data_IF_981170533492
#
_entry.id   IF_981170533492
#
_cell.length_a   1.000
_cell.length_b   1.000
_cell.length_c   1.000
_cell.angle_alpha   90.00
_cell.angle_beta   90.00
_cell.angle_gamma   90.00
#
_symmetry.space_group_name_H-M   'P 1'
#
loop_
_entity.id
_entity.type
_entity.pdbx_description
1 polymer ?
#
# COMPACT_ATOMS: atom_id res chain seq x y z
N UNK A 1 6.32 18.23 0.14
CA UNK A 1 6.08 19.35 1.21
C UNK A 1 7.82 19.30 1.54
N UNK A 2 8.58 20.37 2.28
CA UNK A 2 10.13 20.88 2.98
C UNK A 2 10.08 19.37 3.22
N UNK A 3 9.67 18.03 3.58
CA UNK A 3 9.98 17.18 4.26
C UNK A 3 9.87 15.86 3.54
N UNK A 4 9.75 16.16 2.37
CA UNK A 4 9.99 14.98 1.31
C UNK A 4 8.75 13.83 0.77
N UNK A 5 7.68 14.38 1.63
CA UNK A 5 6.31 13.96 1.56
C UNK A 5 5.32 14.29 0.89
N UNK A 6 4.33 13.86 -0.05
CA UNK A 6 3.53 14.16 -0.80
C UNK A 6 2.15 14.26 0.00
N UNK A 7 1.39 14.92 -0.10
CA UNK A 7 -0.01 15.23 0.10
C UNK A 7 -0.97 15.72 -0.50
N UNK A 8 -1.01 15.37 -1.73
CA UNK A 8 -1.74 16.04 -2.78
C UNK A 8 -2.28 14.39 -3.54
N UNK A 9 -3.73 14.13 -3.42
CA UNK A 9 -4.19 13.07 -4.16
C UNK A 9 -5.52 12.40 -3.55
N UNK A 10 -6.49 11.64 -4.20
CA UNK A 10 -6.94 11.24 -3.73
C UNK A 10 -7.31 10.13 -2.37
N UNK A 11 -6.46 9.87 -1.71
CA UNK A 11 -5.90 8.82 -0.54
C UNK A 11 -6.21 7.63 -1.31
N UNK A 12 -6.95 6.57 -0.45
CA UNK A 12 -7.14 5.20 -1.05
C UNK A 12 -8.56 5.25 -1.59
N UNK A 13 -8.76 5.86 -2.01
CA UNK A 13 -10.23 6.23 -2.63
C UNK A 13 -11.72 5.06 -2.90
N UNK A 14 -12.78 5.21 -2.18
CA UNK A 14 -13.52 4.49 -2.23
C UNK A 14 -13.12 3.09 -1.06
N UNK A 15 -12.34 3.46 -0.07
CA UNK A 15 -12.17 2.75 1.29
C UNK A 15 -13.75 2.57 1.42
N UNK A 16 -13.57 1.21 2.41
CA UNK A 16 -14.85 0.86 3.20
C UNK A 16 -14.63 1.91 4.25
N UNK A 17 -16.20 2.20 4.14
CA UNK A 17 -16.28 3.16 5.21
C UNK A 17 -15.58 2.82 6.73
N UNK A 18 -14.68 3.89 7.27
CA UNK A 18 -14.45 3.67 8.34
C UNK A 18 -15.43 4.18 9.56
N UNK A 19 -14.99 4.62 10.92
CA UNK A 19 -15.71 5.11 11.58
C UNK A 19 -15.80 6.97 11.63
N UNK A 20 -17.16 7.47 11.11
CA UNK A 20 -17.13 8.97 10.75
C UNK A 20 -16.80 8.67 9.42
N UNK A 21 -17.24 8.30 8.26
CA UNK A 21 -16.49 8.36 6.85
C UNK A 21 -14.62 9.30 7.07
N UNK A 22 -14.24 9.15 7.26
CA UNK A 22 -12.77 9.37 7.33
C UNK A 22 -11.76 8.22 7.07
N UNK A 23 -11.17 8.31 6.07
CA UNK A 23 -10.07 7.80 5.47
C UNK A 23 -9.22 6.86 6.33
N UNK A 24 -9.12 5.81 6.57
CA UNK A 24 -8.52 4.72 7.46
C UNK A 24 -7.00 4.54 7.16
N UNK A 25 -6.15 4.53 5.86
CA UNK A 25 -5.04 5.49 5.49
C UNK A 25 -4.82 7.21 5.22
N UNK A 26 -4.10 7.51 5.97
CA UNK A 26 -3.94 8.97 5.43
C UNK A 26 -3.21 9.64 4.20
N UNK A 27 -3.71 10.44 3.91
CA UNK A 27 -3.50 11.14 2.44
C UNK A 27 -1.91 10.85 2.15
N UNK A 28 -1.16 11.29 2.93
CA UNK A 28 0.42 11.60 3.19
C UNK A 28 1.00 10.25 2.86
N UNK A 29 0.02 9.08 3.70
CA UNK A 29 0.93 7.72 3.41
C UNK A 29 0.29 7.09 1.84
N UNK A 30 -0.53 7.11 1.15
CA UNK A 30 -0.97 6.99 0.37
C UNK A 30 -0.38 7.77 -1.46
N UNK A 31 -0.02 8.88 -1.30
CA UNK A 31 0.41 9.96 -1.95
C UNK A 31 2.15 9.64 -2.23
N UNK A 32 3.05 9.73 -1.10
CA UNK A 32 4.03 9.57 -1.18
C UNK A 32 4.54 8.23 -1.22
N UNK A 33 3.79 6.83 -0.97
CA UNK A 33 3.94 5.46 -2.04
C UNK A 33 3.53 5.47 -3.23
N UNK A 34 2.60 6.06 -3.69
CA UNK A 34 2.30 6.03 -5.15
C UNK A 34 3.70 6.93 -5.73
N UNK A 35 3.72 8.07 -5.36
CA UNK A 35 4.78 8.73 -5.85
C UNK A 35 6.43 7.97 -5.70
N UNK A 36 6.22 6.95 -4.89
CA UNK A 36 7.40 5.96 -4.76
C UNK A 36 7.27 5.24 -5.81
N UNK A 37 6.16 4.65 -6.23
CA UNK A 37 6.19 3.76 -7.07
C UNK A 37 6.60 3.99 -8.63
N UNK A 38 6.12 5.48 -8.47
CA UNK A 38 6.36 6.45 -10.04
C UNK A 38 7.72 6.31 -10.73
N UNK A 39 8.70 6.55 -9.16
CA UNK A 39 9.57 7.00 -9.62
C UNK A 39 10.43 5.83 -9.79
N UNK A 40 10.01 5.22 -9.32
CA UNK A 40 11.01 3.56 -9.37
C UNK A 40 10.64 3.34 -11.00
N UNK A 41 9.02 3.05 -11.73
CA UNK A 41 8.91 2.79 -12.69
C UNK A 41 9.51 4.05 -13.94
N UNK A 42 9.55 4.84 -13.31
CA UNK A 42 10.43 6.45 -14.47
C UNK A 42 12.01 5.51 -14.41
N UNK A 43 12.17 5.62 -13.52
CA UNK A 43 14.07 5.40 -13.55
C UNK A 43 14.13 4.07 -14.23
N UNK A 44 13.37 3.01 -14.42
CA UNK A 44 13.14 1.77 -15.12
C UNK A 44 12.96 2.04 -16.74
N UNK A 45 11.96 3.26 -16.91
CA UNK A 45 11.43 3.77 -18.02
C UNK A 45 12.68 4.09 -19.05
N UNK A 46 13.11 5.00 -18.29
CA UNK A 46 14.01 6.39 -18.53
C UNK A 46 15.43 5.62 -19.12
N UNK A 47 16.06 4.64 -18.29
CA UNK A 47 17.11 3.62 -18.64
C UNK A 47 16.70 2.59 -19.94
N UNK A 48 15.58 2.30 -19.96
CA UNK A 48 15.35 1.01 -21.25
C UNK A 48 15.07 1.97 -22.38
N UNK A 49 15.33 3.74 -22.55
CA UNK A 49 14.93 4.68 -23.74
C UNK A 49 17.01 5.19 -23.62
N UNK A 50 17.68 4.27 -22.67
CA UNK A 50 18.70 5.05 -23.06
C UNK A 50 18.97 6.84 -22.44
N UNK A 51 18.48 7.30 -21.65
CA UNK A 51 18.08 8.04 -21.07
C UNK A 51 18.74 8.73 -19.26
N UNK A 52 19.91 8.09 -19.08
CA UNK A 52 20.73 7.73 -18.11
C UNK A 52 20.63 8.79 -17.16
N UNK A 53 20.10 10.34 -18.09
CA UNK A 53 20.36 11.82 -17.07
C UNK A 53 18.91 11.45 -15.96
N UNK A 54 18.04 11.63 -16.86
CA UNK A 54 16.28 11.24 -16.24
C UNK A 54 15.97 10.09 -15.78
N UNK A 55 16.99 8.82 -15.68
CA UNK A 55 16.74 7.60 -15.10
C UNK A 55 17.48 7.85 -13.56
N UNK A 56 18.82 8.82 -13.48
CA UNK A 56 19.47 8.89 -12.58
C UNK A 56 18.40 10.00 -11.65
N UNK A 57 18.28 10.94 -12.09
CA UNK A 57 17.60 12.47 -11.45
C UNK A 57 16.10 11.32 -10.46
N UNK A 58 15.22 10.67 -11.29
CA UNK A 58 14.62 9.90 -10.76
C UNK A 58 14.70 8.73 -9.52
N UNK A 59 15.91 8.11 -9.84
CA UNK A 59 16.27 7.45 -9.04
C UNK A 59 16.62 8.04 -7.77
N UNK A 60 17.42 9.03 -7.67
CA UNK A 60 17.75 10.14 -6.35
C UNK A 60 16.68 10.19 -6.26
N UNK A 61 15.39 10.77 -6.51
CA UNK A 61 14.79 11.27 -5.79
C UNK A 61 13.67 10.22 -5.32
N UNK A 62 13.33 9.06 -6.21
CA UNK A 62 12.98 7.87 -5.39
C UNK A 62 13.83 7.25 -3.89
N UNK A 63 15.07 7.33 -3.82
CA UNK A 63 15.59 7.44 -2.82
C UNK A 63 15.45 8.44 -1.50
N UNK A 64 15.59 9.67 -1.48
CA UNK A 64 14.91 10.52 -1.19
C UNK A 64 13.20 10.24 -0.75
N UNK A 65 12.63 9.85 -1.41
CA UNK A 65 10.92 9.83 -0.57
C UNK A 65 11.21 8.37 -0.21
N UNK A 66 11.73 7.16 -0.37
CA UNK A 66 11.65 6.10 0.81
C UNK A 66 12.29 6.77 1.86
N UNK A 67 13.27 7.40 2.11
CA UNK A 67 14.26 7.49 3.40
C UNK A 67 13.17 8.07 4.39
N UNK A 68 12.49 9.50 3.47
CA UNK A 68 11.62 10.39 4.38
C UNK A 68 10.13 9.50 4.62
N UNK A 69 10.04 8.50 3.84
CA UNK A 69 8.85 7.69 4.13
C UNK A 69 9.23 7.06 5.34
N UNK A 70 10.34 6.35 5.52
CA UNK A 70 10.84 5.18 6.52
C UNK A 70 11.16 6.05 7.70
N UNK A 71 11.52 7.38 7.89
CA UNK A 71 11.46 8.27 8.65
C UNK A 71 11.00 8.79 9.71
N UNK A 72 9.74 9.00 8.52
CA UNK A 72 8.24 9.80 9.38
C UNK A 72 6.68 9.02 9.59
N UNK A 73 6.99 7.93 8.01
CA UNK A 73 5.51 6.96 8.38
C UNK A 73 5.83 5.27 8.52
N UNK A 74 6.83 5.33 9.01
CA UNK A 74 6.59 3.82 9.70
C UNK A 74 7.59 3.89 11.28
N UNK A 75 6.83 3.09 12.40
CA UNK A 75 7.35 2.90 13.71
C UNK A 75 9.02 2.63 13.31
N UNK A 76 9.90 2.68 14.54
CA UNK A 76 11.14 2.84 14.69
C UNK A 76 11.68 1.61 14.61
N UNK A 77 11.16 0.52 14.32
CA UNK A 77 11.72 -0.90 13.47
C UNK A 77 11.38 -1.18 12.57
N UNK A 78 10.73 -0.52 11.88
CA UNK A 78 10.69 -0.21 10.80
C UNK A 78 9.56 -1.74 9.86
N UNK A 79 8.71 -2.18 10.74
CA UNK A 79 7.80 -3.25 10.82
C UNK A 79 6.15 -2.72 10.34
N UNK A 80 5.72 -1.32 10.63
CA UNK A 80 4.44 -1.04 10.42
C UNK A 80 5.00 0.51 9.93
N UNK A 81 3.60 0.79 9.04
CA UNK A 81 3.17 1.78 8.82
C UNK A 81 2.68 2.33 9.68
N UNK A 82 2.80 3.86 9.76
CA UNK A 82 2.33 4.80 11.01
C UNK A 82 1.45 5.89 10.21
N UNK A 83 -0.35 5.69 10.95
CA UNK A 83 -0.91 5.01 11.13
C UNK A 83 -0.92 3.40 10.93
N UNK A 84 -1.42 2.36 11.56
CA UNK A 84 -1.14 1.31 10.79
C UNK A 84 -2.72 0.71 9.94
N UNK A 85 -2.06 0.50 8.62
CA UNK A 85 -4.30 0.24 7.73
C UNK A 85 -3.53 -0.68 7.03
N UNK A 86 -4.46 -1.35 6.04
CA UNK A 86 -4.49 -2.40 5.46
C UNK A 86 -3.72 -1.88 3.70
N UNK A 87 -4.35 -0.89 3.34
CA UNK A 87 -3.92 -0.43 2.29
C UNK A 87 -2.43 0.46 2.69
N UNK A 88 -1.93 1.14 3.60
CA UNK A 88 -0.51 1.75 3.60
C UNK A 88 0.35 0.82 3.75
N UNK A 89 0.09 -0.47 4.58
CA UNK A 89 0.83 -1.21 4.93
C UNK A 89 1.41 -2.63 3.88
N UNK A 90 0.45 -3.05 3.07
CA UNK A 90 0.68 -3.57 1.42
C UNK A 90 0.94 -2.18 0.32
N UNK A 91 1.05 -1.10 0.66
CA UNK A 91 1.11 -0.63 -0.52
C UNK A 91 2.80 -0.17 -0.16
N UNK A 92 3.01 -0.33 1.36
CA UNK A 92 4.85 -0.22 1.77
C UNK A 92 5.33 -1.41 1.45
N UNK A 93 4.40 -2.49 1.13
CA UNK A 93 5.45 -4.25 0.98
C UNK A 93 5.11 -3.79 -0.31
N UNK A 94 4.67 -3.54 -1.38
CA UNK A 94 4.21 -3.81 -2.69
C UNK A 94 5.45 -3.13 -3.15
N UNK A 95 5.47 -1.79 -2.95
CA UNK A 95 5.96 -0.96 -3.91
C UNK A 95 7.77 -0.24 -3.79
N UNK A 96 8.06 -1.62 -1.91
CA UNK A 96 9.53 -1.40 -2.04
C UNK A 96 9.93 -0.36 -1.03
N UNK A 97 8.82 -0.20 0.01
CA UNK A 97 9.98 1.28 1.27
C UNK A 97 9.87 -0.11 2.21
N UNK A 98 9.44 -1.34 2.50
CA UNK A 98 10.83 -2.40 3.33
C UNK A 98 11.52 -2.44 2.76
N UNK A 99 12.41 -3.14 3.18
CA UNK A 99 14.03 -4.04 3.04
C UNK A 99 13.55 -5.56 2.63
N UNK A 100 14.18 -6.23 2.15
CA UNK A 100 14.23 -8.05 2.23
C UNK A 100 13.71 -8.33 3.29
N UNK A 101 14.80 -8.11 4.16
CA UNK A 101 14.58 -8.62 5.69
C UNK A 101 14.05 -8.07 6.31
N UNK A 102 13.19 -7.00 6.35
CA UNK A 102 11.75 -6.62 7.10
C UNK A 102 10.61 -7.14 6.42
N UNK A 103 10.69 -7.77 5.18
CA UNK A 103 9.37 -7.93 5.08
C UNK A 103 8.60 -9.12 5.66
N UNK A 104 9.42 -10.21 6.62
CA UNK A 104 8.72 -11.33 7.19
C UNK A 104 7.96 -10.19 8.81
N UNK A 105 8.53 -9.56 8.73
CA UNK A 105 7.85 -8.19 10.09
C UNK A 105 7.04 -7.13 9.10
N UNK A 106 7.47 -6.88 8.36
CA UNK A 106 6.06 -6.22 7.75
C UNK A 106 4.67 -7.33 7.22
N UNK A 107 4.97 -8.42 7.17
CA UNK A 107 3.83 -9.15 6.95
C UNK A 107 3.18 -9.42 8.20
N UNK A 108 3.60 -9.43 9.23
CA UNK A 108 2.90 -9.66 10.43
C UNK A 108 1.89 -8.47 10.90
N UNK A 109 2.75 -6.97 10.40
CA UNK A 109 1.99 -5.62 10.49
C UNK A 109 0.68 -5.76 9.96
N UNK A 110 1.06 -6.44 8.38
CA UNK A 110 -0.21 -6.56 7.51
C UNK A 110 -1.59 -7.36 8.05
N UNK A 111 -0.80 -8.73 9.05
CA UNK A 111 -2.21 -9.15 9.14
C UNK A 111 -2.63 -9.41 9.99
N UNK A 112 -1.73 -7.91 11.30
CA UNK A 112 -2.64 -7.31 12.19
C UNK A 112 -3.64 -6.71 11.55
N UNK A 113 -3.31 -5.64 10.72
CA UNK A 113 -4.12 -4.71 10.08
C UNK A 113 -5.20 -5.21 9.92
N UNK A 114 -5.47 -6.64 8.95
CA UNK A 114 -6.38 -7.66 8.32
C UNK A 114 -7.13 -8.31 9.98
N UNK A 115 -6.50 -8.59 10.75
CA UNK A 115 -7.28 -9.11 12.27
C UNK A 115 -8.09 -7.87 12.72
N UNK A 116 -7.67 -6.75 12.89
CA UNK A 116 -8.74 -5.92 13.22
C UNK A 116 -9.44 -5.35 12.78
N UNK A 117 -10.03 -5.88 11.23
CA UNK A 117 -11.28 -6.09 11.00
C UNK A 117 -11.73 -7.07 10.66
N UNK A 118 -11.79 -7.92 11.35
CA UNK A 118 -11.88 -10.06 11.54
C UNK A 118 -12.23 -10.63 10.19
N UNK A 119 -10.27 -10.06 9.70
CA UNK A 119 -10.11 -10.53 7.97
C UNK A 119 -11.15 -10.03 7.24
N UNK A 120 -12.04 -9.23 7.05
CA UNK A 120 -12.81 -8.18 6.34
C UNK A 120 -11.51 -6.95 5.29
N UNK A 121 -11.71 -6.91 3.93
CA UNK A 121 -11.30 -5.78 3.59
C UNK A 121 -11.36 -4.58 4.36
N UNK A 122 -10.52 -3.88 4.36
CA UNK A 122 -10.87 -2.32 4.79
C UNK A 122 -9.62 -1.74 3.70
N UNK A 123 -10.26 -1.11 2.52
CA UNK A 123 -9.27 -0.74 1.29
C UNK A 123 -10.30 -0.45 0.52
N UNK A 124 -9.72 0.73 -0.45
CA UNK A 124 -10.43 1.75 -1.29
C UNK A 124 -9.19 0.71 -2.84
N UNK A 125 -9.44 1.83 -3.71
CA UNK A 125 -8.87 1.39 -5.42
C UNK A 125 -7.47 1.38 -5.14
N UNK A 126 -6.64 1.69 -4.22
CA UNK A 126 -4.79 1.64 -4.30
C UNK A 126 -4.37 0.53 -3.77
N UNK A 127 -5.69 0.09 -2.46
CA UNK A 127 -5.10 -0.85 -1.38
C UNK A 127 -5.60 -2.02 -2.33
N UNK A 128 -6.85 -2.03 -2.98
CA UNK A 128 -6.83 -3.54 -3.81
C UNK A 128 -5.89 -3.76 -4.86
N UNK A 129 -5.11 -2.50 -5.35
CA UNK A 129 -3.98 -2.51 -6.85
C UNK A 129 -3.00 -3.63 -5.74
N UNK A 130 -3.08 -3.51 -4.16
CA UNK A 130 -1.87 -4.08 -3.81
C UNK A 130 -1.73 -4.97 -2.35
N UNK A 131 -2.95 -4.79 -1.82
CA UNK A 131 -2.74 -6.00 -0.54
C UNK A 131 -2.94 -7.45 -1.52
N UNK A 132 -4.16 -7.88 -2.05
CA UNK A 132 -3.55 -9.30 -2.51
C UNK A 132 -2.16 -9.83 -3.47
N UNK A 133 -1.53 -8.84 -3.82
CA UNK A 133 -0.36 -8.82 -4.00
C UNK A 133 0.65 -9.14 -3.43
N UNK A 134 0.73 -8.24 -2.43
CA UNK A 134 1.64 -8.08 -1.34
C UNK A 134 1.50 -9.82 -0.41
N UNK A 135 0.54 -10.36 -0.38
CA UNK A 135 0.12 -11.66 0.65
C UNK A 135 0.55 -12.61 -0.44
N UNK A 136 0.01 -12.57 -2.14
CA UNK A 136 0.49 -13.48 -2.60
C UNK A 136 2.19 -13.61 -2.80
N UNK A 137 2.88 -12.42 -2.97
CA UNK A 137 4.12 -12.36 -3.23
C UNK A 137 4.91 -13.27 -1.45
N UNK A 138 4.45 -13.10 -0.54
CA UNK A 138 4.43 -13.32 0.50
C UNK A 138 4.29 -14.91 1.19
N UNK A 139 3.39 -15.89 -0.02
CA UNK A 139 2.93 -16.88 -0.24
C UNK A 139 1.64 -17.19 1.04
N UNK A 140 1.07 -16.05 0.89
CA UNK A 140 -0.34 -15.30 1.72
C UNK A 140 -1.62 -16.47 0.93
N UNK A 141 -1.59 -16.23 -0.26
CA UNK A 141 -2.44 -16.89 -1.63
C UNK A 141 -4.22 -17.16 -0.44
N UNK A 142 -4.08 -18.22 0.86
CA UNK A 142 -5.08 -18.59 1.23
C UNK A 142 -5.61 -17.28 1.96
N UNK A 143 -5.02 -16.65 2.48
CA UNK A 143 -5.79 -16.22 2.83
C UNK A 143 -5.96 -14.64 2.11
N UNK A 144 -5.50 -14.10 1.26
CA UNK A 144 -6.31 -13.44 0.07
C UNK A 144 -7.39 -14.33 -0.51
N UNK A 145 -6.96 -15.07 -0.71
CA UNK A 145 -8.32 -15.85 -1.23
C UNK A 145 -10.00 -15.92 -0.44
N UNK A 146 -9.64 -16.49 1.13
CA UNK A 146 -10.30 -16.43 2.36
C UNK A 146 -11.16 -14.89 2.12
N UNK A 147 -10.25 -13.71 2.22
CA UNK A 147 -11.00 -12.00 2.19
C UNK A 147 -12.11 -12.08 1.24
N UNK A 148 -11.22 -12.73 -0.34
CA UNK A 148 -12.10 -12.50 -1.34
C UNK A 148 -13.26 -12.99 -1.52
N UNK A 149 -13.45 -13.99 -0.78
CA UNK A 149 -14.70 -14.73 -1.13
C UNK A 149 -15.47 -15.19 0.29
N UNK A 150 -15.97 -14.32 0.92
CA UNK A 150 -16.35 -14.10 2.17
C UNK A 150 -17.67 -13.49 1.72
N UNK A 151 -18.65 -13.93 2.26
CA UNK A 151 -19.85 -13.94 1.75
C UNK A 151 -20.62 -12.61 2.57
N UNK A 152 -20.25 -12.82 3.46
CA UNK A 152 -20.47 -11.43 4.35
C UNK A 152 -20.33 -9.90 3.87
N UNK A 153 -19.94 -8.64 4.08
CA UNK A 153 -19.56 -7.47 3.84
C UNK A 153 -18.81 -6.93 4.92
N UNK A 154 -17.99 -6.25 4.76
CA UNK A 154 -17.16 -6.22 3.11
C UNK A 154 -16.31 -7.38 2.55
N UNK A 155 -16.79 -7.70 1.42
CA UNK A 155 -16.08 -8.53 0.46
C UNK A 155 -16.11 -8.42 -0.70
N UNK A 156 -15.25 -9.08 -2.12
CA UNK A 156 -15.56 -8.79 -3.29
C UNK A 156 -17.08 -10.12 -3.32
N UNK A 157 -16.44 -11.34 -2.76
CA UNK A 157 -17.90 -12.44 -2.87
C UNK A 157 -19.21 -11.55 -2.64
N UNK A 158 -19.64 -11.20 -1.55
CA UNK A 158 -20.78 -10.22 -0.95
C UNK A 158 -21.47 -9.43 -2.08
N UNK A 159 -20.25 -8.55 -2.85
CA UNK A 159 -20.58 -7.69 -3.81
C UNK A 159 -21.66 -8.63 -5.07
N UNK A 160 -20.85 -9.24 -5.43
CA UNK A 160 -21.28 -10.67 -6.55
C UNK A 160 -22.64 -11.19 -5.99
N UNK A 161 -22.91 -12.01 -4.41
CA UNK A 161 -23.92 -12.20 -4.21
C UNK A 161 -25.25 -11.00 -3.95
N UNK A 162 -24.97 -10.46 -4.02
CA UNK A 162 -25.74 -9.08 -3.20
C UNK A 162 -26.36 -8.16 -4.81
N UNK A 163 -25.93 -8.99 -5.98
CA UNK A 163 -26.36 -8.47 -7.84
C UNK A 163 -25.39 -7.30 -8.09
N UNK A 164 -24.07 -6.87 -7.66
CA UNK A 164 -23.17 -6.03 -8.09
C UNK A 164 -22.87 -6.56 -9.58
N UNK A 165 -22.72 -5.68 -10.71
CA UNK A 165 -22.21 -6.57 -12.14
C UNK A 165 -20.96 -5.61 -12.49
N UNK A 166 -20.59 -5.02 -11.62
CA UNK A 166 -19.16 -3.42 -11.93
C UNK A 166 -18.52 -4.11 -10.76
#
# INVERSE_FOLDING_TARGET
>A
DDKGLAHYGLGDWCEVDGPGGELTTPLVVTDTLTLVNLTRMATELFAAVGDETRSAACRELHDKLVAAFRSRLMNAEHTEVVPLSQAGQAMAMYYGAFRKDEMQAALVGLKKAIAKYDGHIQIGVLGARTLFRALSDMGETELAYRMITRPDYPSFANHVLTGATT
#
